data_IF_442916607828
#
_entry.id   IF_442916607828
#
_cell.length_a   1.000
_cell.length_b   1.000
_cell.length_c   1.000
_cell.angle_alpha   90.00
_cell.angle_beta   90.00
_cell.angle_gamma   90.00
#
_symmetry.space_group_name_H-M   'P 1'
#
loop_
_entity.id
_entity.type
_entity.pdbx_description
1 polymer ?
#
# COMPACT_ATOMS: atom_id res chain seq x y z
N UNK A 1 1.38 11.98 19.65
CA UNK A 1 0.92 12.50 18.10
C UNK A 1 -0.55 11.27 17.78
N UNK A 2 -1.74 12.12 17.38
CA UNK A 2 -2.38 11.64 17.17
C UNK A 2 -2.49 10.74 15.59
N UNK A 3 -1.82 10.04 15.06
CA UNK A 3 -1.36 9.86 13.72
C UNK A 3 -1.75 8.76 13.52
N UNK A 4 -2.20 7.70 12.36
CA UNK A 4 -2.03 6.07 12.14
C UNK A 4 -1.13 6.24 11.08
N UNK A 5 -0.42 5.20 11.60
CA UNK A 5 0.69 4.38 10.72
C UNK A 5 0.24 3.61 9.34
N UNK A 6 0.66 4.49 7.95
CA UNK A 6 -0.01 2.94 7.19
C UNK A 6 1.74 2.46 6.58
N UNK A 7 1.76 1.01 6.41
CA UNK A 7 2.82 0.62 5.55
C UNK A 7 2.14 -0.25 4.38
N UNK A 8 2.65 -0.02 2.99
CA UNK A 8 2.25 -0.28 2.07
C UNK A 8 2.90 -1.59 1.86
N UNK A 9 1.96 -2.81 1.44
CA UNK A 9 2.39 -4.45 1.35
C UNK A 9 2.56 -4.42 -0.44
N UNK A 10 2.98 -4.30 -1.31
CA UNK A 10 3.19 -4.61 -2.65
C UNK A 10 3.19 -6.12 -2.92
N UNK A 11 2.37 -7.34 -3.56
CA UNK A 11 2.33 -8.44 -3.16
C UNK A 11 2.21 -8.78 -4.52
N UNK A 12 3.16 -9.69 -5.30
CA UNK A 12 3.07 -10.04 -6.80
C UNK A 12 2.35 -8.92 -7.60
N UNK A 13 3.13 -7.42 -7.26
CA UNK A 13 2.58 -6.22 -8.06
C UNK A 13 3.40 -5.52 -8.42
N UNK A 14 3.98 -4.88 -9.56
CA UNK A 14 4.98 -3.72 -9.38
C UNK A 14 4.37 -2.29 -8.43
N UNK A 15 5.04 -1.85 -7.75
CA UNK A 15 4.34 -0.48 -7.34
C UNK A 15 3.98 0.22 -7.99
N UNK A 16 5.12 0.77 -8.97
CA UNK A 16 4.53 1.70 -9.94
C UNK A 16 3.00 1.89 -10.69
N UNK A 17 2.65 0.08 -11.00
CA UNK A 17 1.68 -0.18 -11.42
C UNK A 17 0.32 0.27 -10.53
N UNK A 18 0.80 0.26 -9.16
CA UNK A 18 -0.24 0.08 -8.59
C UNK A 18 -0.32 1.86 -8.36
N UNK A 19 0.70 2.74 -8.51
CA UNK A 19 0.75 4.26 -7.86
C UNK A 19 0.44 4.76 -9.25
N UNK A 20 0.26 4.30 -10.08
CA UNK A 20 -0.11 5.18 -11.80
C UNK A 20 -1.77 4.89 -12.06
N UNK A 21 -1.69 3.93 -11.31
CA UNK A 21 -3.45 2.36 -11.53
C UNK A 21 -3.48 2.37 -12.82
N UNK A 22 -2.07 1.50 -13.38
CA UNK A 22 -1.89 0.96 -14.78
C UNK A 22 -2.64 -0.52 -14.57
N UNK A 23 -2.57 -1.43 -15.52
CA UNK A 23 -2.78 -2.72 -15.81
C UNK A 23 -4.14 -3.19 -15.41
N UNK A 24 -4.36 -3.91 -14.00
CA UNK A 24 -5.44 -4.27 -13.61
C UNK A 24 -6.33 -3.51 -12.69
N UNK A 25 -5.43 -2.15 -12.07
CA UNK A 25 -5.69 -1.45 -11.08
C UNK A 25 -5.93 -0.60 -12.12
N UNK A 26 -5.87 -0.42 -13.39
CA UNK A 26 -6.75 0.70 -14.19
C UNK A 26 -7.85 0.28 -14.67
N UNK A 27 -8.03 -0.90 -14.93
CA UNK A 27 -9.10 -1.57 -15.53
C UNK A 27 -10.30 -1.47 -14.96
N UNK A 28 -9.89 -1.86 -13.43
CA UNK A 28 -10.96 -2.38 -12.67
C UNK A 28 -11.47 -0.60 -12.25
N UNK A 29 -10.27 0.74 -12.37
CA UNK A 29 -11.20 1.95 -12.05
C UNK A 29 -12.00 1.88 -13.18
N UNK A 30 -11.89 1.82 -13.83
CA UNK A 30 -12.73 2.44 -15.72
C UNK A 30 -13.90 1.18 -15.30
N UNK A 31 -13.87 0.24 -14.82
CA UNK A 31 -14.90 -0.52 -15.17
C UNK A 31 -16.28 -0.07 -13.76
N UNK A 32 -15.44 0.50 -12.65
CA UNK A 32 -16.17 1.10 -11.48
C UNK A 32 -16.72 2.22 -11.67
N UNK A 33 -16.41 3.20 -12.56
CA UNK A 33 -16.80 4.33 -13.23
C UNK A 33 -18.42 4.24 -13.47
N UNK A 34 -18.89 3.64 -13.99
CA UNK A 34 -19.93 3.15 -14.38
C UNK A 34 -21.22 2.91 -13.14
N UNK A 35 -20.62 2.74 -11.92
CA UNK A 35 -21.19 2.55 -10.82
C UNK A 35 -21.07 3.50 -10.20
N UNK A 36 -19.81 3.84 -9.71
CA UNK A 36 -19.48 4.59 -8.76
C UNK A 36 -18.86 5.80 -9.26
N UNK A 37 -19.18 6.80 -9.71
CA UNK A 37 -18.46 7.98 -10.75
C UNK A 37 -17.87 9.00 -9.14
N UNK A 38 -18.76 9.25 -8.48
CA UNK A 38 -18.13 10.48 -7.17
C UNK A 38 -16.85 9.47 -6.65
N UNK A 39 -16.90 8.02 -6.41
CA UNK A 39 -16.09 7.49 -5.18
C UNK A 39 -14.57 7.31 -5.71
N UNK A 40 -14.84 6.74 -7.49
CA UNK A 40 -13.38 6.44 -8.23
C UNK A 40 -12.39 7.32 -8.00
N UNK A 41 -12.44 8.76 -8.28
CA UNK A 41 -11.86 9.74 -7.68
C UNK A 41 -11.23 9.38 -6.46
N UNK A 42 -11.90 9.95 -5.45
CA UNK A 42 -11.37 9.38 -4.09
C UNK A 42 -10.12 7.97 -3.78
N UNK A 43 -10.93 6.84 -4.46
CA UNK A 43 -9.90 5.58 -4.07
C UNK A 43 -8.92 5.74 -5.30
N UNK A 44 -8.85 6.75 -6.41
CA UNK A 44 -7.40 6.74 -7.13
C UNK A 44 -6.63 7.81 -6.24
N UNK A 45 -7.11 8.89 -5.81
CA UNK A 45 -6.49 9.65 -4.85
C UNK A 45 -5.55 8.97 -3.39
N UNK A 46 -6.46 7.92 -3.10
CA UNK A 46 -6.11 6.94 -1.91
C UNK A 46 -4.95 5.97 -2.36
N UNK A 47 -5.10 5.28 -3.57
CA UNK A 47 -4.30 4.34 -3.91
C UNK A 47 -2.70 4.81 -4.06
N UNK A 48 -2.93 6.43 -4.79
CA UNK A 48 -1.75 7.27 -5.64
C UNK A 48 -1.17 7.92 -4.35
N UNK A 49 -2.07 7.83 -2.96
CA UNK A 49 -1.14 8.45 -1.71
C UNK A 49 -0.35 7.48 -1.01
N UNK A 50 -1.53 6.24 -0.70
CA UNK A 50 -0.88 5.10 0.03
C UNK A 50 0.49 4.52 -0.83
N UNK A 51 0.56 4.58 -1.56
CA UNK A 51 1.79 3.64 -2.92
C UNK A 51 2.52 4.19 -2.69
N UNK A 52 2.47 5.92 -2.57
CA UNK A 52 4.07 6.76 -2.47
C UNK A 52 4.12 6.56 -1.48
N UNK A 53 3.95 6.32 -0.22
CA UNK A 53 4.76 5.60 1.30
C UNK A 53 6.04 4.42 0.99
N UNK A 54 6.82 4.67 1.82
CA UNK A 54 7.55 3.54 1.83
C UNK A 54 6.83 2.50 2.43
N UNK A 55 6.80 1.54 1.91
CA UNK A 55 6.89 -0.20 2.11
C UNK A 55 7.63 -0.88 1.63
N UNK A 56 6.79 -2.06 1.46
CA UNK A 56 7.54 -3.43 0.93
C UNK A 56 7.30 -4.03 -0.11
N UNK A 57 7.98 -4.38 -1.18
CA UNK A 57 7.84 -5.28 -2.53
C UNK A 57 8.42 -6.78 -2.07
N UNK A 58 7.21 -7.42 -2.27
CA UNK A 58 7.63 -8.65 -2.04
C UNK A 58 8.10 -9.38 -2.99
N UNK A 59 8.42 -9.22 -4.16
CA UNK A 59 9.59 -9.49 -4.78
C UNK A 59 11.37 -9.25 -4.69
N UNK A 60 11.81 -8.45 -3.61
CA UNK A 60 12.69 -7.45 -3.05
C UNK A 60 13.33 -8.81 -1.64
N UNK A 61 12.27 -9.79 -1.12
CA UNK A 61 12.51 -10.94 -0.29
C UNK A 61 12.67 -12.04 -1.08
N UNK A 62 13.26 -13.16 -0.65
CA UNK A 62 13.52 -14.41 -1.04
C UNK A 62 12.09 -14.96 -0.86
N UNK A 63 11.87 -15.04 0.00
CA UNK A 63 10.42 -15.06 0.24
C UNK A 63 9.57 -14.69 1.22
N UNK A 64 8.34 -15.76 1.39
CA UNK A 64 7.31 -14.89 1.98
C UNK A 64 7.54 -14.61 3.40
N UNK A 65 8.03 -15.86 4.48
CA UNK A 65 8.38 -16.35 5.27
C UNK A 65 9.59 -15.06 5.87
N UNK A 66 10.79 -14.35 4.83
CA UNK A 66 11.62 -13.61 5.17
C UNK A 66 10.31 -12.15 5.66
N UNK A 67 9.68 -11.82 4.44
CA UNK A 67 8.96 -10.53 4.13
C UNK A 67 8.26 -10.34 5.20
N UNK A 68 7.93 -11.46 6.03
CA UNK A 68 6.71 -11.86 6.96
C UNK A 68 7.28 -11.01 8.10
N UNK A 69 8.59 -11.90 8.44
CA UNK A 69 9.51 -11.15 9.59
C UNK A 69 9.79 -9.61 9.44
N UNK A 70 10.26 -9.36 8.37
CA UNK A 70 10.70 -7.71 7.85
C UNK A 70 9.31 -7.11 8.45
N UNK A 71 8.14 -7.42 8.47
CA UNK A 71 7.14 -6.84 8.28
C UNK A 71 7.02 -6.60 9.97
N UNK A 72 6.80 -8.07 10.65
CA UNK A 72 7.07 -7.60 12.26
C UNK A 72 7.75 -7.33 12.92
N UNK A 73 9.42 -6.85 12.56
CA UNK A 73 10.19 -6.12 13.58
C UNK A 73 9.76 -4.86 13.07
N UNK A 74 9.33 -4.66 11.71
CA UNK A 74 9.50 -3.00 11.82
C UNK A 74 7.81 -2.46 12.29
N UNK A 75 7.16 -3.37 12.07
CA UNK A 75 5.36 -2.94 13.22
C UNK A 75 5.97 -2.77 14.42
N UNK A 76 6.80 -3.71 15.08
CA UNK A 76 7.30 -3.87 16.91
C UNK A 76 8.00 -2.64 17.03
N UNK A 77 9.05 -2.58 16.13
CA UNK A 77 9.53 -1.17 16.48
C UNK A 77 8.75 0.16 16.11
N UNK A 78 8.21 0.52 15.54
CA UNK A 78 7.38 1.48 15.25
C UNK A 78 6.34 1.88 16.56
N UNK A 79 5.77 0.51 16.79
CA UNK A 79 4.81 0.55 18.25
C UNK A 79 5.34 1.25 19.32
N UNK A 80 6.57 0.60 19.65
CA UNK A 80 7.40 1.28 20.73
C UNK A 80 7.76 2.61 20.31
N UNK A 81 8.09 3.11 19.59
CA UNK A 81 8.72 4.91 19.01
C UNK A 81 7.02 5.65 19.49
N UNK A 82 6.09 5.17 18.78
CA UNK A 82 4.69 5.92 19.16
C UNK A 82 4.53 5.61 20.42
N UNK A 83 4.87 4.65 21.31
CA UNK A 83 4.86 4.91 22.48
C UNK A 83 5.44 5.53 23.56
N UNK A 84 6.88 5.64 23.40
CA UNK A 84 7.49 6.74 23.75
C UNK A 84 7.55 8.08 23.53
N UNK A 85 6.68 8.36 22.65
CA UNK A 85 6.22 9.64 21.69
C UNK A 85 4.92 10.44 22.16
#
# INVERSE_FOLDING_TARGET
MNGKIVIPVFYHVDPSDVRKQRRSSGKAFVHHENNFPDKVQKWRDALTEGSNLSGYDSTESRNEAELVEKIIADISKKLEDVRLS
#
